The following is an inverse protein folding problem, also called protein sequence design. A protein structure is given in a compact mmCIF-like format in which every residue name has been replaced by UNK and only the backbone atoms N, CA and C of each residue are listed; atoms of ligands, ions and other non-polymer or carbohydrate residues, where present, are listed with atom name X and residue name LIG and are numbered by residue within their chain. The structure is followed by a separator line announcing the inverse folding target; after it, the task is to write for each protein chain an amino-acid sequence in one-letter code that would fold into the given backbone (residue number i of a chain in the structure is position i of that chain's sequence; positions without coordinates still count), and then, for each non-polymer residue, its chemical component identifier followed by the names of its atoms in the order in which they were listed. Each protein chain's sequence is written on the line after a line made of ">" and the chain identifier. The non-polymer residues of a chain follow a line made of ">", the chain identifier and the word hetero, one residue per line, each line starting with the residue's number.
data_IF_920379625256
#
_entry.id   IF_920379625256
#
_cell.length_a   1.000
_cell.length_b   1.000
_cell.length_c   1.000
_cell.angle_alpha   90.00
_cell.angle_beta   90.00
_cell.angle_gamma   90.00
#
_symmetry.space_group_name_H-M   'P 1'
#
loop_
_entity.id
_entity.type
_entity.pdbx_description
1 polymer ?
#
# COMPACT_ATOMS: atom_id res chain seq x y z
N UNK A 1 14.82 -3.44 9.89
CA UNK A 1 13.73 -4.20 10.01
C UNK A 1 13.53 -4.71 8.19
N UNK A 2 13.32 -5.88 7.98
CA UNK A 2 13.71 -6.78 6.52
C UNK A 2 12.06 -6.86 6.49
N UNK A 3 10.67 -6.31 5.36
CA UNK A 3 9.82 -6.99 5.23
C UNK A 3 9.80 -8.44 4.50
N UNK A 4 9.09 -9.43 4.97
CA UNK A 4 8.59 -10.11 4.33
C UNK A 4 9.11 -10.63 2.75
N UNK A 5 9.02 -11.57 2.43
CA UNK A 5 9.44 -11.40 1.08
C UNK A 5 7.69 -11.36 0.07
N UNK A 6 6.64 -11.77 0.58
CA UNK A 6 5.70 -11.37 0.03
C UNK A 6 5.02 -9.68 1.00
N UNK A 7 5.13 -9.42 1.91
CA UNK A 7 5.32 -7.98 2.11
C UNK A 7 5.82 -7.10 0.78
N UNK A 8 7.28 -7.67 0.42
CA UNK A 8 7.81 -6.93 -0.34
C UNK A 8 7.14 -7.03 -1.72
N UNK A 9 6.65 -8.06 -2.12
CA UNK A 9 5.75 -8.03 -3.36
C UNK A 9 4.57 -7.40 -3.38
N UNK A 10 3.82 -7.37 -2.38
CA UNK A 10 2.75 -6.58 -1.94
C UNK A 10 3.36 -5.26 -2.33
N UNK A 11 3.75 -4.43 -1.46
CA UNK A 11 4.50 -3.18 -1.38
C UNK A 11 5.25 -2.65 -2.96
N UNK A 12 5.86 -3.58 -3.58
CA UNK A 12 6.78 -3.45 -4.86
C UNK A 12 4.96 -3.07 -5.88
N UNK A 13 4.43 -4.44 -6.26
CA UNK A 13 3.40 -4.31 -7.15
C UNK A 13 2.82 -2.80 -7.14
N UNK A 14 2.35 -2.54 -5.64
CA UNK A 14 2.05 -0.85 -5.21
C UNK A 14 2.61 -0.01 -5.66
N UNK A 15 3.52 -0.14 -5.35
CA UNK A 15 4.78 1.31 -5.97
C UNK A 15 4.62 1.56 -7.40
N UNK A 16 4.56 0.33 -8.17
CA UNK A 16 4.43 1.13 -9.57
C UNK A 16 3.70 2.38 -9.84
N UNK A 17 2.57 1.66 -9.26
CA UNK A 17 1.62 2.82 -9.33
C UNK A 17 1.75 4.57 -9.33
N UNK A 18 2.49 4.46 -7.62
CA UNK A 18 3.27 5.79 -7.05
C UNK A 18 4.57 6.00 -8.13
N UNK A 19 4.93 5.22 -8.92
CA UNK A 19 6.64 5.71 -9.51
C UNK A 19 6.16 6.45 -11.35
N UNK A 20 4.86 5.95 -11.70
CA UNK A 20 4.52 6.10 -13.02
C UNK A 20 3.72 7.26 -13.02
N UNK A 21 2.74 7.32 -12.05
CA UNK A 21 1.89 8.72 -11.86
C UNK A 21 2.59 9.72 -11.02
N UNK A 22 3.33 9.34 -10.17
CA UNK A 22 4.12 11.11 -8.86
C UNK A 22 5.90 11.33 -9.05
N UNK A 23 6.00 10.22 -10.19
CA UNK A 23 7.52 10.23 -10.39
C UNK A 23 8.23 9.80 -9.00
N UNK A 24 7.93 9.38 -7.82
CA UNK A 24 8.80 8.98 -7.23
C UNK A 24 9.90 7.69 -7.84
N UNK A 25 10.80 7.55 -6.85
CA UNK A 25 11.72 6.34 -7.21
C UNK A 25 11.44 4.89 -7.02
N UNK A 26 11.76 4.17 -7.13
CA UNK A 26 10.77 2.28 -6.70
C UNK A 26 11.28 2.62 -5.37
N UNK A 27 12.33 2.90 -4.89
CA UNK A 27 12.86 3.14 -3.66
C UNK A 27 11.79 3.70 -2.55
N UNK A 28 11.51 5.23 -3.23
CA UNK A 28 10.91 6.37 -2.14
C UNK A 28 9.95 5.74 -2.28
N UNK A 29 9.01 4.95 -3.24
CA UNK A 29 7.39 4.70 -3.01
C UNK A 29 7.36 3.50 -2.12
N UNK A 30 8.24 2.15 -2.09
CA UNK A 30 8.87 1.30 -1.45
C UNK A 30 8.64 2.21 0.35
N UNK A 31 9.88 3.05 0.32
CA UNK A 31 9.80 3.40 1.61
C UNK A 31 8.09 4.11 1.98
N UNK A 32 7.84 4.55 1.57
CA UNK A 32 6.61 5.77 2.20
C UNK A 32 5.08 4.26 2.11
N UNK A 33 4.93 3.38 0.93
CA UNK A 33 3.66 2.91 1.45
C UNK A 33 4.67 1.76 2.53
N UNK A 34 5.89 1.16 2.75
CA UNK A 34 6.34 0.07 3.86
C UNK A 34 6.07 0.83 4.93
N UNK A 35 6.36 2.20 5.32
CA UNK A 35 6.20 3.10 6.73
C UNK A 35 4.80 2.79 6.74
N UNK A 36 3.26 3.43 5.74
CA UNK A 36 2.16 3.37 6.32
C UNK A 36 1.51 2.23 6.79
N UNK A 37 2.43 0.78 5.92
CA UNK A 37 2.09 -0.78 5.92
C UNK A 37 2.64 -0.87 7.35
N UNK A 38 3.38 -0.93 7.88
CA UNK A 38 3.81 -0.85 9.19
C UNK A 38 3.15 0.05 10.35
N UNK A 39 2.95 1.32 10.12
CA UNK A 39 2.26 1.92 11.20
C UNK A 39 0.70 1.27 11.41
N UNK A 40 -0.09 0.70 10.31
CA UNK A 40 -1.56 0.47 10.35
C UNK A 40 -1.09 -0.90 11.31
N UNK A 41 -0.38 -1.78 10.26
CA UNK A 41 -0.14 -3.29 12.00
C UNK A 41 -0.03 -2.87 13.16
N UNK A 42 0.60 -1.89 13.12
CA UNK A 42 1.21 -1.27 14.64
C UNK A 42 -0.31 -0.68 15.72
N UNK A 43 -1.17 -0.32 14.48
CA UNK A 43 -2.02 0.85 15.12
C UNK A 43 -3.08 -0.37 15.74
N UNK A 44 -3.44 -1.46 14.91
CA UNK A 44 -4.14 -2.65 15.07
C UNK A 44 -3.51 -3.90 15.67
N UNK A 45 -2.67 -3.40 15.97
CA UNK A 45 -1.96 -4.56 17.36
C UNK A 45 -2.03 -5.94 16.40
N UNK A 46 -1.83 -6.12 15.13
CA UNK A 46 -1.54 -7.41 14.57
C UNK A 46 -0.36 -7.46 13.46
N UNK A 47 -0.21 -8.88 13.31
CA UNK A 47 0.81 -9.21 12.26
C UNK A 47 0.14 -9.40 10.85
N UNK A 48 1.45 -8.93 9.57
CA UNK A 48 0.66 -9.70 8.94
C UNK A 48 0.67 -10.82 8.02
N UNK A 49 1.29 -12.08 8.81
CA UNK A 49 0.73 -12.91 9.16
C UNK A 49 -0.67 -13.30 9.86
N UNK A 50 -1.21 -12.48 10.54
CA UNK A 50 -2.35 -12.89 11.22
C UNK A 50 -3.22 -12.16 10.25
N UNK A 51 -3.25 -11.33 9.81
CA UNK A 51 -4.04 -9.97 8.56
C UNK A 51 -4.19 -11.42 7.32
N UNK A 52 -3.37 -12.22 6.46
CA UNK A 52 -3.24 -12.98 5.83
C UNK A 52 -3.89 -14.27 6.63
N UNK A 53 -4.02 -14.35 7.84
CA UNK A 53 -5.41 -15.60 8.11
C UNK A 53 -6.50 -15.05 8.08
N UNK A 54 -6.72 -13.63 7.89
CA UNK A 54 -8.04 -13.21 8.15
C UNK A 54 -8.80 -13.40 7.66
N UNK A 55 -10.29 -13.20 7.09
CA UNK A 55 -11.30 -12.55 6.54
C UNK A 55 -10.83 -12.08 5.26
N UNK A 56 -11.19 -12.33 3.86
CA UNK A 56 -11.43 -10.88 2.87
C UNK A 56 -11.11 -9.75 3.44
N UNK A 57 -12.66 -9.33 4.21
CA UNK A 57 -12.93 -8.01 4.78
C UNK A 57 -11.77 -7.31 5.45
N UNK A 58 -10.85 -8.01 6.73
CA UNK A 58 -10.52 -7.46 7.36
C UNK A 58 -9.19 -6.83 6.49
N UNK A 59 -9.04 -7.81 5.17
CA UNK A 59 -7.92 -7.45 4.73
C UNK A 59 -8.25 -6.47 3.82
N UNK A 60 -9.04 -6.57 2.70
CA UNK A 60 -9.39 -4.83 2.20
C UNK A 60 -9.73 -3.56 3.25
N UNK A 61 -10.29 -3.86 4.30
CA UNK A 61 -10.07 -2.76 5.15
C UNK A 61 -8.95 -2.25 5.97
N UNK A 62 -8.13 -3.21 5.79
CA UNK A 62 -6.40 -2.95 6.16
C UNK A 62 -5.93 -2.82 4.87
N UNK A 63 -5.97 -2.75 3.59
CA UNK A 63 -5.88 -2.06 2.69
C UNK A 63 -6.20 -0.87 2.34
N UNK A 64 -7.29 -0.60 2.89
CA UNK A 64 -8.06 0.72 2.38
C UNK A 64 -7.11 2.09 3.19
N UNK A 65 -7.19 1.13 4.47
CA UNK A 65 -6.34 2.47 5.46
C UNK A 65 -5.20 2.40 5.27
N UNK A 66 -4.19 1.73 4.55
CA UNK A 66 -2.96 1.62 3.84
C UNK A 66 -2.98 2.75 3.24
N UNK A 67 -3.97 2.57 1.85
CA UNK A 67 -4.06 2.99 0.78
C UNK A 67 -4.26 4.79 0.96
N UNK A 68 -5.61 5.57 2.14
CA UNK A 68 -6.06 6.52 2.97
C UNK A 68 -4.60 7.14 3.12
N UNK A 69 -3.81 6.54 4.41
CA UNK A 69 -3.09 7.23 4.97
C UNK A 69 -2.18 7.51 3.60
N UNK A 70 -1.40 6.83 2.74
CA UNK A 70 -0.87 7.46 1.89
C UNK A 70 -1.29 8.55 1.45
N UNK A 71 -2.78 8.30 0.64
CA UNK A 71 -3.56 9.24 0.22
C UNK A 71 -3.19 10.56 0.49
N UNK A 72 -3.68 10.89 1.83
CA UNK A 72 -3.59 12.01 2.89
C UNK A 72 -1.87 12.61 2.87
N UNK A 73 -1.11 11.59 2.85
CA UNK A 73 -0.22 12.24 3.13
C UNK A 73 1.11 12.93 1.85
N UNK A 74 0.29 12.30 0.80
CA UNK A 74 0.72 12.99 -0.41
C UNK A 74 -0.11 14.10 -0.85
N UNK A 75 -0.97 14.53 -0.22
CA UNK A 75 -2.13 15.38 -0.47
C UNK A 75 -1.61 16.36 0.51
N UNK A 76 -1.42 16.18 1.72
CA UNK A 76 -0.67 17.31 2.67
C UNK A 76 0.78 17.60 2.19
N UNK A 77 1.51 16.58 1.35
CA UNK A 77 2.87 17.29 0.83
C UNK A 77 2.46 18.89 -0.16
N UNK A 78 1.30 18.87 -0.82
CA UNK A 78 0.87 20.02 -1.94
C UNK A 78 2.05 19.72 -3.33
N UNK A 79 2.95 18.76 -3.08
CA UNK A 79 3.88 18.40 -4.74
C UNK A 79 2.98 17.89 -5.62
N UNK A 80 1.84 17.40 -5.18
CA UNK A 80 1.49 16.95 -6.42
C UNK A 80 -0.15 17.31 -6.66
N UNK A 81 -0.07 17.23 -7.85
CA UNK A 81 -2.04 17.58 -8.47
C UNK A 81 -2.71 16.49 -8.08
N UNK A 82 -4.23 17.00 -7.70
CA UNK A 82 -4.99 16.01 -6.68
C UNK A 82 -5.73 15.07 -7.85
N UNK A 83 -5.59 15.26 -9.51
CA UNK A 83 -6.27 14.23 -9.97
C UNK A 83 -5.28 13.21 -10.39
N UNK A 84 -3.77 13.03 -10.33
CA UNK A 84 -2.48 12.76 -10.21
C UNK A 84 -2.54 11.32 -9.27
N UNK A 85 -2.90 12.30 -7.99
CA UNK A 85 -2.82 11.56 -6.80
C UNK A 85 -4.89 10.68 -6.97
N UNK A 86 -4.96 10.57 -7.20
CA UNK A 86 -6.82 10.15 -7.30
C UNK A 86 -5.87 8.94 -7.81
N UNK A 87 -5.12 9.22 -9.11
CA UNK A 87 -5.50 8.53 -10.49
C UNK A 87 -4.13 7.21 -9.45
N UNK A 88 -2.65 7.55 -9.29
CA UNK A 88 -2.20 6.43 -8.43
C UNK A 88 -2.62 5.61 -7.68
N UNK A 89 -3.80 6.37 -6.93
CA UNK A 89 -4.03 5.61 -5.30
C UNK A 89 -5.35 4.43 -5.71
N UNK A 90 -6.02 4.77 -7.23
CA UNK A 90 -6.72 3.80 -7.66
C UNK A 90 -6.08 2.85 -7.95
N UNK A 91 -4.88 3.25 -8.54
CA UNK A 91 -3.98 1.84 -9.50
C UNK A 91 -3.09 1.22 -8.56
N UNK A 92 -3.14 1.92 -7.42
CA UNK A 92 -2.34 1.05 -6.27
C UNK A 92 -3.51 0.31 -5.49
N UNK A 93 -5.37 0.61 -5.42
CA UNK A 93 -5.81 -0.43 -4.53
C UNK A 93 -5.77 -1.68 -5.60
N UNK A 94 -6.07 -1.55 -6.77
CA UNK A 94 -6.08 -2.33 -7.35
C UNK A 94 -5.53 -3.43 -7.89
N UNK A 95 -3.89 -2.71 -7.21
CA UNK A 95 -3.22 -3.51 -7.75
C UNK A 95 -2.82 -4.45 -6.68
N UNK A 96 -2.72 -4.02 -5.08
CA UNK A 96 -2.82 -4.44 -4.41
C UNK A 96 -4.14 -5.68 -3.54
N UNK A 97 -5.58 -5.42 -4.07
CA UNK A 97 -6.43 -6.30 -4.42
C UNK A 97 -6.08 -7.14 -5.01
N UNK A 98 -5.68 -7.05 -6.61
CA UNK A 98 -4.76 -8.50 -7.74
C UNK A 98 -4.02 -9.26 -7.07
N UNK A 99 -2.95 -8.64 -6.09
CA UNK A 99 -1.69 -9.20 -5.73
C UNK A 99 -2.27 -10.33 -4.19
N UNK A 100 -3.08 -9.41 -3.78
CA UNK A 100 -4.02 -10.42 -2.92
C UNK A 100 -4.25 -11.63 -2.90
N UNK A 101 -5.42 -11.48 -4.07
CA UNK A 101 -6.31 -12.63 -4.69
C UNK A 101 -5.35 -14.25 -5.60
N UNK A 102 -4.02 -13.65 -6.28
CA UNK A 102 -3.33 -14.14 -6.94
C UNK A 102 -2.57 -14.85 -5.92
N UNK A 103 -2.34 -14.62 -4.29
CA UNK A 103 -1.71 -15.01 -3.49
C UNK A 103 -2.25 -16.41 -2.74
N UNK A 104 -3.55 -16.60 -3.13
CA UNK A 104 -4.43 -17.76 -2.91
C UNK A 104 -4.34 -18.76 -3.73
N UNK A 105 -3.92 -18.65 -5.34
CA UNK A 105 -3.74 -19.91 -6.05
C UNK A 105 -3.14 -20.54 -5.59
#
# INVERSE_FOLDING_TARGET
>A
MTFSDRQLKLIEAAAVALTEHLYFTPEEAVKLIGGHLRAELQARHTSFESLEASGITDRTVFVRAVVNRVSDELKRSGKYADQRIERAIREFMESLHRSWELGHA
#
